data_IF_655374267289
#
_entry.id   IF_655374267289
#
_cell.length_a   1.000
_cell.length_b   1.000
_cell.length_c   1.000
_cell.angle_alpha   90.00
_cell.angle_beta   90.00
_cell.angle_gamma   90.00
#
_symmetry.space_group_name_H-M   'P 1'
#
loop_
_entity.id
_entity.type
_entity.pdbx_description
1 polymer ?
#
# COMPACT_ATOMS: atom_id res chain seq x y z
N UNK A 1 26.97 -10.34 9.99
CA UNK A 1 27.81 -8.94 8.79
C UNK A 1 28.60 -9.70 8.06
N UNK A 2 29.80 -10.56 8.06
CA UNK A 2 30.88 -11.03 7.43
C UNK A 2 30.09 -11.60 5.83
N UNK A 3 28.89 -12.50 5.89
CA UNK A 3 28.32 -12.39 4.64
C UNK A 3 27.37 -11.74 3.89
N UNK A 4 26.46 -10.64 4.35
CA UNK A 4 26.11 -9.69 4.40
C UNK A 4 27.45 -8.31 3.35
N UNK A 5 28.54 -8.39 4.09
CA UNK A 5 29.30 -7.60 3.22
C UNK A 5 30.35 -8.22 1.90
N UNK A 6 30.30 -9.17 1.72
CA UNK A 6 30.67 -10.57 1.39
C UNK A 6 29.96 -10.61 -0.20
N UNK A 7 28.34 -10.36 -0.30
CA UNK A 7 27.38 -10.53 -0.96
C UNK A 7 27.34 -9.69 -1.69
N UNK A 8 27.17 -9.76 -3.15
CA UNK A 8 26.76 -8.90 -3.69
C UNK A 8 25.35 -8.28 -4.07
N UNK A 9 24.52 -9.63 -3.70
CA UNK A 9 23.11 -9.85 -3.82
C UNK A 9 22.39 -10.51 -2.85
N UNK A 10 21.60 -9.83 -1.87
CA UNK A 10 20.75 -10.58 -0.61
C UNK A 10 19.56 -11.24 -1.24
N UNK A 11 19.19 -12.77 -1.44
CA UNK A 11 18.44 -13.46 -1.63
C UNK A 11 17.16 -13.76 -0.20
N UNK A 12 16.71 -13.60 -0.04
CA UNK A 12 16.18 -14.35 1.06
C UNK A 12 14.51 -14.17 1.62
N UNK A 13 14.27 -14.97 2.71
CA UNK A 13 12.89 -14.77 3.68
C UNK A 13 12.94 -15.11 4.68
N UNK A 14 13.08 -13.42 5.55
CA UNK A 14 13.28 -13.04 6.76
C UNK A 14 12.19 -13.16 7.42
N UNK A 15 12.05 -13.75 8.66
CA UNK A 15 10.85 -13.66 9.64
C UNK A 15 10.30 -12.34 9.34
N UNK A 16 8.67 -12.19 9.20
CA UNK A 16 8.42 -11.00 9.10
C UNK A 16 8.02 -10.25 10.24
N UNK A 17 8.29 -10.73 11.25
CA UNK A 17 8.61 -9.53 12.55
C UNK A 17 9.65 -8.83 12.80
N UNK A 18 10.71 -9.16 11.88
CA UNK A 18 12.03 -8.82 11.97
C UNK A 18 12.66 -8.10 10.71
N UNK A 19 11.36 -7.95 9.12
CA UNK A 19 11.62 -7.28 8.28
C UNK A 19 11.87 -6.31 8.35
N UNK A 20 11.36 -5.20 9.26
CA UNK A 20 12.07 -4.09 9.23
C UNK A 20 13.58 -3.39 9.42
N UNK A 21 14.16 -4.33 10.91
CA UNK A 21 15.28 -4.21 11.44
C UNK A 21 16.38 -4.82 9.86
N UNK A 22 15.79 -6.01 9.25
CA UNK A 22 16.12 -6.28 8.27
C UNK A 22 16.78 -5.56 7.01
N UNK A 23 15.62 -5.16 6.75
CA UNK A 23 15.41 -4.18 5.55
C UNK A 23 16.70 -3.33 5.86
N UNK A 24 16.65 -2.34 6.81
CA UNK A 24 17.68 -1.39 7.28
C UNK A 24 18.87 -1.93 7.34
N UNK A 25 19.54 -3.28 7.60
CA UNK A 25 20.92 -3.56 7.79
C UNK A 25 20.62 -4.41 6.81
N UNK A 26 20.25 -4.65 5.51
CA UNK A 26 20.69 -4.54 4.28
C UNK A 26 21.15 -3.43 2.88
N UNK A 27 19.91 -2.21 3.45
CA UNK A 27 19.97 -0.73 2.81
C UNK A 27 21.61 -0.26 3.90
N UNK A 28 21.57 -0.43 4.84
CA UNK A 28 23.04 0.07 5.56
C UNK A 28 24.44 -0.39 5.03
N UNK A 29 24.62 -1.13 4.41
CA UNK A 29 25.68 -1.82 3.76
C UNK A 29 25.42 -1.64 1.76
N UNK A 30 24.67 -1.30 1.48
CA UNK A 30 24.22 -0.61 -0.09
C UNK A 30 23.99 -1.97 -0.80
N UNK A 31 23.86 -2.83 -0.20
CA UNK A 31 23.41 -4.06 -1.45
C UNK A 31 22.13 -4.25 -2.00
N UNK A 32 22.44 -4.81 -3.30
CA UNK A 32 20.91 -5.49 -3.54
C UNK A 32 20.44 -6.38 -2.89
N UNK A 33 19.19 -6.62 -3.45
CA UNK A 33 18.21 -7.56 -2.40
C UNK A 33 17.40 -7.95 -3.17
N UNK A 34 16.67 -8.87 -3.11
CA UNK A 34 15.22 -9.56 -3.17
C UNK A 34 14.84 -10.12 -2.10
N UNK A 35 13.51 -9.51 -1.18
CA UNK A 35 13.43 -9.88 -0.08
C UNK A 35 11.40 -10.12 -0.06
N UNK A 36 11.50 -11.58 0.39
CA UNK A 36 9.81 -11.93 1.03
C UNK A 36 9.21 -10.68 2.50
N UNK A 37 8.15 -10.21 2.03
CA UNK A 37 7.57 -9.27 3.35
C UNK A 37 6.41 -9.69 3.43
N UNK A 38 5.78 -9.45 4.04
CA UNK A 38 4.02 -8.93 4.46
C UNK A 38 3.82 -7.14 3.89
N UNK A 39 2.67 -7.21 2.57
CA UNK A 39 2.77 -5.46 1.73
C UNK A 39 2.36 -4.74 2.96
N UNK A 40 1.84 -4.85 4.19
CA UNK A 40 1.61 -4.48 5.03
C UNK A 40 2.76 -3.35 5.39
N UNK A 41 3.89 -3.77 5.68
CA UNK A 41 5.02 -2.87 5.70
C UNK A 41 5.20 -1.46 4.84
N UNK A 42 4.47 -1.43 3.20
CA UNK A 42 4.48 -0.81 2.56
C UNK A 42 3.56 0.75 3.38
N UNK A 43 2.56 0.48 4.56
CA UNK A 43 2.23 1.25 5.64
C UNK A 43 2.78 2.21 6.76
N UNK A 44 4.46 1.02 6.83
CA UNK A 44 5.43 1.63 8.17
C UNK A 44 6.26 2.88 7.63
N UNK A 45 6.00 4.26 9.05
CA UNK A 45 6.70 4.90 8.69
C UNK A 45 8.48 4.95 8.00
N UNK A 46 9.17 4.15 8.51
CA UNK A 46 10.12 3.55 7.84
C UNK A 46 10.24 3.18 7.05
N UNK A 47 9.26 2.70 6.44
CA UNK A 47 9.48 1.72 4.75
C UNK A 47 8.94 2.99 3.78
N UNK A 48 7.76 3.25 4.16
CA UNK A 48 7.50 3.83 3.27
C UNK A 48 7.82 5.27 2.44
N UNK A 49 8.63 5.75 3.13
CA UNK A 49 9.66 7.00 2.65
C UNK A 49 10.53 6.45 1.46
N UNK A 50 11.26 5.11 1.74
CA UNK A 50 12.18 4.31 0.73
C UNK A 50 11.18 3.88 -0.52
N UNK A 51 10.06 3.30 -0.37
CA UNK A 51 8.86 3.22 -1.59
C UNK A 51 8.67 5.06 -2.08
N UNK A 52 8.22 5.64 -1.68
CA UNK A 52 8.44 7.10 -2.08
C UNK A 52 9.23 7.42 -2.99
N UNK A 53 10.56 7.74 -1.84
CA UNK A 53 11.59 7.75 -3.03
C UNK A 53 12.27 7.27 -3.76
N UNK A 54 11.71 6.34 -4.43
CA UNK A 54 12.67 5.01 -5.55
C UNK A 54 13.27 4.29 -4.88
N UNK A 55 13.87 3.98 -3.67
CA UNK A 55 15.18 3.54 -3.03
C UNK A 55 14.87 2.39 -2.87
N UNK A 56 13.07 1.35 -2.70
CA UNK A 56 13.27 0.06 -3.24
C UNK A 56 11.97 0.29 -3.68
N UNK A 57 11.05 -1.26 -4.25
CA UNK A 57 9.75 -1.09 -4.93
C UNK A 57 9.61 -2.69 -4.85
N UNK A 58 8.29 -3.20 -5.26
CA UNK A 58 7.32 -4.07 -4.97
C UNK A 58 8.36 -4.80 -6.31
N UNK A 59 8.59 -6.01 -6.65
CA UNK A 59 8.93 -6.87 -7.22
C UNK A 59 7.91 -8.05 -7.78
N UNK A 60 8.19 -8.69 -9.13
CA UNK A 60 7.06 -9.52 -9.78
C UNK A 60 6.84 -10.63 -8.90
N UNK A 61 5.75 -10.86 -8.66
CA UNK A 61 4.99 -12.00 -8.41
C UNK A 61 4.06 -12.22 -7.30
N UNK A 62 3.62 -13.45 -6.63
CA UNK A 62 2.62 -13.48 -6.08
C UNK A 62 1.39 -12.73 -6.67
N UNK A 63 0.66 -13.16 -7.46
CA UNK A 63 -0.21 -12.96 -8.26
C UNK A 63 -1.74 -12.77 -7.29
N UNK A 64 -2.60 -11.24 -6.81
CA UNK A 64 -3.58 -10.89 -5.79
C UNK A 64 -2.85 -10.96 -4.28
N UNK A 65 -0.82 -11.14 -4.04
CA UNK A 65 -0.92 -11.19 -2.84
C UNK A 65 -1.03 -12.26 -2.15
N UNK A 66 -1.00 -13.33 -2.90
CA UNK A 66 -1.20 -14.46 -1.86
C UNK A 66 -0.11 -15.44 -2.30
N UNK A 67 0.75 -16.06 -1.22
CA UNK A 67 1.61 -16.94 -1.66
C UNK A 67 1.28 -18.56 -0.91
N UNK A 68 1.89 -19.66 -1.97
CA UNK A 68 1.07 -20.95 -1.66
C UNK A 68 2.72 -21.85 -1.09
N UNK A 69 2.45 -21.99 0.32
CA UNK A 69 3.68 -23.04 0.65
C UNK A 69 3.11 -24.29 1.50
N UNK A 70 4.12 -25.38 0.40
CA UNK A 70 3.93 -26.85 1.23
C UNK A 70 4.76 -26.86 2.52
N UNK A 71 4.25 -27.30 3.52
CA UNK A 71 4.67 -27.34 4.73
C UNK A 71 4.69 -28.82 5.05
N UNK A 72 6.20 -29.28 5.88
CA UNK A 72 6.23 -30.59 6.33
C UNK A 72 5.06 -31.45 7.28
N UNK A 73 5.06 -32.52 6.68
CA UNK A 73 3.91 -33.09 7.75
C UNK A 73 3.62 -33.13 9.05
N UNK A 74 5.07 -32.63 9.78
CA UNK A 74 5.57 -33.04 11.28
C UNK A 74 4.83 -31.61 12.41
N UNK A 75 4.54 -30.97 11.39
CA UNK A 75 3.75 -29.21 12.21
C UNK A 75 2.42 -29.86 12.11
N UNK A 76 1.69 -29.86 12.85
CA UNK A 76 0.56 -30.23 13.89
C UNK A 76 0.64 -28.56 14.05
N UNK A 77 -0.24 -27.79 13.58
CA UNK A 77 -0.41 -26.35 13.41
C UNK A 77 -2.24 -25.86 13.61
N UNK A 78 -2.80 -25.51 14.56
CA UNK A 78 -3.93 -25.03 13.83
C UNK A 78 -3.63 -23.54 13.21
N UNK A 79 -4.58 -23.81 12.11
CA UNK A 79 -4.63 -22.76 11.04
C UNK A 79 -6.45 -22.26 11.36
N UNK A 80 -6.23 -21.17 10.43
CA UNK A 80 -7.32 -20.37 10.51
C UNK A 80 -7.96 -20.83 9.85
N UNK A 81 -9.50 -20.76 9.50
CA UNK A 81 -10.41 -21.03 8.01
C UNK A 81 -9.95 -20.63 7.08
N UNK A 82 -9.70 -21.77 6.53
CA UNK A 82 -9.11 -21.23 4.68
C UNK A 82 -7.75 -20.81 4.90
N UNK A 83 -6.77 -20.99 5.75
CA UNK A 83 -5.51 -20.68 5.29
C UNK A 83 -4.59 -22.27 5.00
N UNK A 84 -5.15 -23.12 5.11
CA UNK A 84 -4.90 -24.48 5.38
C UNK A 84 -5.81 -25.29 4.44
N UNK A 85 -5.77 -25.63 3.28
CA UNK A 85 -6.10 -26.60 2.31
C UNK A 85 -5.65 -28.05 1.98
N UNK A 86 -6.51 -29.20 2.93
CA UNK A 86 -6.14 -30.20 3.60
C UNK A 86 -6.04 -31.46 1.66
N UNK A 87 -6.19 -31.09 1.09
CA UNK A 87 -6.58 -31.59 -0.10
C UNK A 87 -5.01 -31.65 -1.13
N UNK A 88 -4.56 -30.00 -0.65
CA UNK A 88 -3.19 -30.04 -1.69
C UNK A 88 -2.21 -29.91 -0.44
N UNK A 89 -2.16 -29.78 0.63
CA UNK A 89 -1.34 -29.92 1.56
C UNK A 89 -0.49 -28.45 1.48
N UNK A 90 -1.10 -27.31 0.89
CA UNK A 90 -0.47 -25.98 0.93
C UNK A 90 -1.82 -25.35 1.99
N UNK A 91 -0.32 -24.09 2.45
CA UNK A 91 -0.65 -23.36 3.65
C UNK A 91 -0.62 -21.60 2.55
N UNK A 92 -1.80 -21.07 2.76
CA UNK A 92 -2.06 -19.98 1.75
C UNK A 92 -1.90 -18.70 3.01
N UNK A 93 -0.42 -17.94 2.12
CA UNK A 93 -0.08 -16.95 3.11
C UNK A 93 -0.58 -15.28 1.96
N UNK A 94 -1.70 -14.71 3.14
CA UNK A 94 -2.02 -13.38 2.24
C UNK A 94 -1.46 -12.12 2.71
N UNK A 95 -1.12 -11.57 1.88
CA UNK A 95 -0.89 -10.06 1.49
C UNK A 95 0.73 -9.98 1.49
N UNK A 96 1.49 -11.27 0.53
CA UNK A 96 3.06 -11.17 0.89
C UNK A 96 3.41 -10.97 -0.32
N UNK A 97 4.45 -9.43 -0.52
CA UNK A 97 4.82 -9.58 -2.02
C UNK A 97 6.71 -9.39 -1.62
N UNK A 98 7.09 -10.02 -2.52
CA UNK A 98 8.42 -9.00 -3.13
C UNK A 98 9.27 -8.24 -3.17
N UNK A 99 10.13 -7.49 -2.19
CA UNK A 99 10.45 -6.02 -2.09
C UNK A 99 11.93 -6.50 -2.51
N UNK A 100 12.27 -5.34 -3.30
CA UNK A 100 13.88 -5.08 -4.06
C UNK A 100 14.14 -3.74 -4.18
N UNK A 101 15.82 -3.67 -4.39
CA UNK A 101 15.96 -2.54 -5.27
C UNK A 101 17.06 -3.12 -6.29
N UNK A 102 16.33 -4.14 -6.82
CA UNK A 102 16.81 -4.48 -8.25
C UNK A 102 15.72 -3.99 -9.51
N UNK A 103 16.29 -3.02 -10.36
CA UNK A 103 14.94 -2.87 -11.60
C UNK A 103 14.86 -4.05 -12.32
N UNK A 104 13.68 -3.90 -12.74
CA UNK A 104 12.54 -4.81 -13.37
C UNK A 104 11.75 -3.85 -14.62
N UNK A 105 11.53 -4.58 -15.61
CA UNK A 105 10.90 -4.15 -16.65
C UNK A 105 9.56 -4.20 -15.94
N UNK A 106 8.90 -4.67 -15.72
CA UNK A 106 7.50 -5.29 -15.01
C UNK A 106 7.52 -3.30 -14.22
N UNK A 107 7.99 -2.47 -13.52
CA UNK A 107 8.13 -1.54 -12.84
C UNK A 107 7.85 -0.45 -13.87
N UNK A 108 8.59 -0.28 -14.99
CA UNK A 108 8.08 0.39 -16.08
C UNK A 108 6.74 0.55 -16.99
N UNK A 109 5.99 -0.73 -16.83
CA UNK A 109 5.25 -1.07 -17.39
C UNK A 109 3.99 0.11 -17.13
N UNK A 110 3.49 1.15 -18.35
CA UNK A 110 2.42 1.96 -17.83
C UNK A 110 1.15 1.11 -17.72
N UNK A 111 0.73 1.39 -16.77
CA UNK A 111 -1.14 1.14 -16.54
C UNK A 111 -1.65 2.05 -17.91
N UNK A 112 -2.47 1.09 -18.40
CA UNK A 112 -3.87 1.63 -19.34
C UNK A 112 -5.35 1.97 -18.23
N UNK A 113 -4.95 3.54 -18.63
CA UNK A 113 -6.16 4.41 -18.27
C UNK A 113 -7.13 5.11 -18.86
N UNK A 114 -8.20 4.77 -18.76
CA UNK A 114 -9.22 5.58 -19.19
C UNK A 114 -9.78 6.77 -18.19
N UNK A 115 -10.45 7.44 -19.40
CA UNK A 115 -11.34 8.77 -18.66
C UNK A 115 -12.56 8.54 -17.80
N UNK A 116 -12.32 9.49 -17.34
CA UNK A 116 -13.20 10.15 -15.65
C UNK A 116 -14.64 9.41 -15.85
N UNK A 117 -15.27 9.74 -17.15
CA UNK A 117 -16.68 9.77 -17.75
C UNK A 117 -16.20 7.92 -18.04
N UNK A 118 -15.89 7.81 -18.93
CA UNK A 118 -15.79 5.88 -19.13
C UNK A 118 -15.85 5.09 -18.28
N UNK A 119 -14.99 5.58 -17.26
CA UNK A 119 -14.61 4.51 -15.76
C UNK A 119 -16.34 4.97 -15.12
N UNK A 120 -16.63 5.67 -15.02
CA UNK A 120 -17.64 6.08 -14.50
C UNK A 120 -19.37 5.55 -15.47
N UNK A 121 -19.20 5.10 -16.85
CA UNK A 121 -20.20 4.70 -17.61
C UNK A 121 -20.26 3.12 -17.82
N UNK A 122 -18.67 2.65 -17.70
CA UNK A 122 -18.65 1.32 -17.70
C UNK A 122 -17.89 0.11 -16.90
N UNK A 123 -17.68 0.66 -15.94
CA UNK A 123 -16.97 0.24 -14.77
C UNK A 123 -17.76 -0.19 -13.65
N UNK A 124 -18.73 -1.57 -14.15
CA UNK A 124 -19.80 -1.91 -13.13
C UNK A 124 -19.39 -1.73 -11.51
N UNK A 125 -17.40 -1.95 -11.16
CA UNK A 125 -17.24 -2.72 -10.34
C UNK A 125 -17.68 -1.02 -9.41
N UNK A 126 -16.65 0.11 -10.01
CA UNK A 126 -16.84 1.27 -9.69
C UNK A 126 -18.17 1.77 -9.24
N UNK A 127 -19.10 1.83 -10.21
CA UNK A 127 -20.23 2.34 -10.25
C UNK A 127 -21.09 1.41 -8.83
N UNK A 128 -21.00 0.29 -8.55
CA UNK A 128 -21.59 -0.16 -7.53
C UNK A 128 -21.32 -0.01 -5.63
N UNK A 129 -19.19 0.70 -6.20
CA UNK A 129 -18.63 1.12 -4.84
C UNK A 129 -19.17 1.79 -4.71
N UNK A 130 -19.34 3.09 -5.74
CA UNK A 130 -19.28 4.42 -5.19
C UNK A 130 -21.05 4.75 -5.03
N UNK A 131 -21.86 4.07 -5.41
CA UNK A 131 -23.80 4.38 -5.23
C UNK A 131 -23.81 3.95 -3.74
N UNK A 132 -22.87 2.60 -3.53
CA UNK A 132 -23.11 1.87 -2.15
C UNK A 132 -22.34 3.02 -1.02
N UNK A 133 -21.58 3.32 -1.10
CA UNK A 133 -20.46 3.50 -0.23
C UNK A 133 -20.91 5.44 0.11
N UNK A 134 -21.30 6.25 -1.15
CA UNK A 134 -21.34 7.78 -1.37
C UNK A 134 -22.56 8.24 -1.56
N UNK A 135 -23.77 7.43 -2.74
CA UNK A 135 -24.98 7.37 -2.82
C UNK A 135 -25.14 8.12 -4.05
N UNK A 136 -23.43 8.49 -4.81
CA UNK A 136 -23.59 9.35 -5.92
C UNK A 136 -22.58 8.39 -6.85
N UNK A 137 -22.96 8.67 -8.38
CA UNK A 137 -22.11 8.26 -9.56
C UNK A 137 -21.47 9.01 -9.77
N UNK A 138 -19.54 9.82 -8.83
CA UNK A 138 -19.29 10.23 -9.03
C UNK A 138 -18.19 10.21 -8.55
N UNK A 139 -16.69 10.74 -8.53
CA UNK A 139 -15.31 10.49 -7.62
C UNK A 139 -15.13 11.43 -6.58
N UNK A 140 -15.53 10.91 -5.44
CA UNK A 140 -15.77 11.99 -4.27
C UNK A 140 -14.58 12.83 -3.89
N UNK A 141 -14.77 13.49 -3.69
CA UNK A 141 -13.64 14.73 -3.30
C UNK A 141 -13.44 14.33 -1.52
N UNK A 142 -12.38 14.53 -1.12
CA UNK A 142 -11.85 14.61 0.39
C UNK A 142 -12.51 15.79 1.05
N UNK A 143 -13.21 15.88 1.77
CA UNK A 143 -13.58 17.06 3.34
C UNK A 143 -12.21 17.77 3.30
N UNK A 144 -10.81 17.18 3.25
CA UNK A 144 -10.04 17.56 4.62
C UNK A 144 -8.97 17.63 3.63
N UNK A 145 -8.46 17.39 2.68
CA UNK A 145 -7.80 17.85 1.88
C UNK A 145 -8.16 17.87 -0.19
N UNK A 146 -7.08 18.76 -0.71
CA UNK A 146 -8.09 18.69 -2.39
C UNK A 146 -7.31 17.61 -3.13
N UNK A 147 -8.04 16.57 -2.64
CA UNK A 147 -8.09 15.31 -3.72
C UNK A 147 -9.34 14.44 -3.55
N UNK A 148 -8.98 13.82 -4.68
CA UNK A 148 -10.13 12.80 -5.21
C UNK A 148 -10.20 10.96 -4.61
N UNK A 149 -10.85 10.82 -4.13
CA UNK A 149 -10.79 9.18 -4.00
C UNK A 149 -11.22 8.33 -5.16
N UNK A 150 -10.16 7.50 -5.28
CA UNK A 150 -10.37 6.37 -6.88
C UNK A 150 -10.38 5.35 -5.75
N UNK A 151 -11.42 4.68 -5.64
CA UNK A 151 -11.77 3.46 -5.07
C UNK A 151 -10.93 2.04 -5.69
N UNK A 152 -9.90 2.13 -7.05
CA UNK A 152 -9.86 1.14 -7.73
C UNK A 152 -8.57 1.34 -8.21
N UNK A 153 -7.13 1.03 -8.62
CA UNK A 153 -6.58 1.08 -8.93
C UNK A 153 -6.48 1.10 -10.53
N UNK A 154 -7.39 -0.02 -11.19
CA UNK A 154 -7.93 -0.04 -12.58
C UNK A 154 -9.18 1.41 -12.84
N UNK A 155 -9.06 2.21 -11.67
CA UNK A 155 -10.20 3.11 -12.28
C UNK A 155 -9.63 4.89 -11.97
N UNK A 156 -7.77 4.59 -11.85
CA UNK A 156 -7.37 6.14 -11.76
C UNK A 156 -8.01 6.58 -13.23
N UNK A 157 -8.30 8.06 -13.33
CA UNK A 157 -8.48 8.57 -14.55
C UNK A 157 -7.24 9.08 -15.26
N UNK A 158 -7.71 9.29 -16.85
CA UNK A 158 -6.51 9.74 -17.43
C UNK A 158 -6.65 11.36 -17.78
N UNK A 159 -7.91 11.63 -17.69
CA UNK A 159 -8.09 13.16 -17.52
C UNK A 159 -8.36 13.50 -16.32
N UNK A 160 -7.60 13.54 -15.58
CA UNK A 160 -7.58 14.16 -14.02
C UNK A 160 -6.09 14.46 -13.65
N UNK A 161 -5.48 15.45 -13.46
CA UNK A 161 -4.15 16.06 -13.70
C UNK A 161 -3.86 16.54 -12.10
N UNK A 162 -5.45 16.46 -11.10
CA UNK A 162 -5.04 16.75 -9.64
C UNK A 162 -4.65 15.47 -9.19
N UNK A 163 -4.42 15.85 -7.56
CA UNK A 163 -4.00 14.51 -6.48
C UNK A 163 -5.57 13.15 -5.96
N UNK A 164 -4.57 12.48 -6.36
CA UNK A 164 -5.84 11.35 -5.76
C UNK A 164 -5.65 10.24 -4.86
N UNK A 165 -6.31 10.05 -4.34
CA UNK A 165 -6.10 8.83 -3.43
C UNK A 165 -6.48 7.26 -3.49
N UNK A 166 -5.21 6.62 -3.69
CA UNK A 166 -5.56 5.47 -4.43
C UNK A 166 -5.36 4.04 -3.25
N UNK A 167 -6.09 3.20 -3.26
CA UNK A 167 -5.36 1.72 -2.25
C UNK A 167 -3.88 1.10 -2.27
N UNK A 168 -3.73 0.62 -1.30
CA UNK A 168 -2.08 0.53 -0.98
C UNK A 168 -2.15 -0.73 -2.08
N UNK A 169 -2.29 -1.18 -2.64
CA UNK A 169 -2.26 -2.56 -4.02
C UNK A 169 -2.25 -1.42 -5.49
N UNK A 170 -2.08 -0.46 -5.03
CA UNK A 170 -1.59 0.61 -6.41
C UNK A 170 -0.43 0.15 -6.48
N UNK A 171 0.46 -0.29 -5.09
CA UNK A 171 1.95 -0.17 -4.95
C UNK A 171 2.64 -1.49 -6.02
N UNK A 172 1.55 -2.44 -6.60
CA UNK A 172 1.54 -3.59 -7.26
C UNK A 172 1.94 -3.38 -8.75
N UNK A 173 1.36 -2.13 -9.01
CA UNK A 173 1.25 -1.54 -10.58
C UNK A 173 1.98 -0.03 -10.48
N UNK A 174 2.46 0.19 -9.29
CA UNK A 174 2.70 1.09 -9.40
C UNK A 174 4.34 1.51 -10.78
N UNK A 175 3.97 2.94 -11.41
CA UNK A 175 5.29 2.60 -12.32
C UNK A 175 6.11 4.62 -12.52
N UNK A 176 7.35 4.82 -11.93
CA UNK A 176 7.51 6.18 -11.31
C UNK A 176 7.41 7.20 -12.29
N UNK A 177 7.77 6.65 -13.85
CA UNK A 177 7.53 7.13 -14.71
C UNK A 177 6.17 7.63 -15.10
N UNK A 178 5.19 7.06 -14.84
CA UNK A 178 3.86 7.38 -15.17
C UNK A 178 3.10 8.40 -13.89
N UNK A 179 3.19 8.19 -12.67
CA UNK A 179 3.19 8.55 -11.28
C UNK A 179 4.33 9.18 -10.61
N UNK A 180 3.86 10.14 -9.71
CA UNK A 180 4.03 10.82 -8.61
C UNK A 180 3.25 9.83 -6.93
N UNK A 181 4.12 9.73 -5.94
CA UNK A 181 3.77 9.29 -5.06
C UNK A 181 4.04 10.79 -4.10
N UNK A 182 2.92 11.43 -3.69
CA UNK A 182 2.73 12.33 -2.82
C UNK A 182 2.93 12.00 -1.89
N UNK A 183 2.09 11.42 -0.84
CA UNK A 183 1.92 10.76 0.38
C UNK A 183 1.44 10.00 0.68
N UNK A 184 1.47 9.49 2.00
CA UNK A 184 1.04 8.38 2.88
C UNK A 184 -0.35 8.69 3.60
N UNK A 185 -1.34 8.17 3.96
CA UNK A 185 -2.68 8.95 4.59
C UNK A 185 -3.01 7.64 5.86
N UNK A 186 -2.63 8.07 6.37
CA UNK A 186 -3.00 6.84 7.40
C UNK A 186 -2.02 7.66 8.67
N UNK A 187 -2.87 7.61 9.53
CA UNK A 187 -2.71 8.18 11.37
C UNK A 187 -1.65 8.94 11.58
N UNK A 188 -0.13 8.88 12.19
CA UNK A 188 0.62 9.25 12.70
C UNK A 188 1.31 10.25 11.12
N UNK A 189 0.97 9.85 10.18
CA UNK A 189 1.76 11.14 9.17
C UNK A 189 1.09 12.22 8.39
N UNK A 190 0.25 12.79 9.77
CA UNK A 190 0.28 14.19 9.65
C UNK A 190 0.97 15.60 9.17
N UNK A 191 2.40 15.30 9.39
CA UNK A 191 3.20 16.05 9.25
C UNK A 191 2.75 16.58 7.67
N UNK A 192 2.58 15.41 6.66
CA UNK A 192 2.48 15.53 5.22
C UNK A 192 0.98 16.20 4.69
N UNK A 193 -0.30 16.38 6.25
CA UNK A 193 -1.48 16.80 5.87
C UNK A 193 -1.36 18.16 6.25
N UNK A 194 -2.30 19.06 5.19
CA UNK A 194 -2.71 20.03 5.80
C UNK A 194 -4.17 19.94 6.42
N UNK A 195 -4.07 19.65 7.30
CA UNK A 195 -5.74 19.34 7.95
C UNK A 195 -6.38 20.57 8.06
N UNK A 196 -7.92 20.36 7.88
CA UNK A 196 -8.71 21.81 8.23
C UNK A 196 -9.46 21.23 9.22
N UNK A 197 -9.66 20.38 9.92
CA UNK A 197 -10.45 20.36 11.29
C UNK A 197 -9.28 19.30 12.30
N UNK A 198 -8.93 19.94 13.36
CA UNK A 198 -8.39 18.93 14.62
C UNK A 198 -9.89 18.31 15.12
N UNK A 199 -9.29 17.57 15.20
CA UNK A 199 -10.49 16.28 15.84
C UNK A 199 -10.21 16.67 17.53
N UNK A 200 -11.51 17.41 18.34
CA UNK A 200 -11.31 16.84 19.50
C UNK A 200 -11.48 15.52 20.07
N UNK A 201 -10.56 14.64 20.44
CA UNK A 201 -10.16 13.54 20.95
C UNK A 201 -11.65 13.16 22.30
N UNK A 202 -12.87 12.77 22.01
CA UNK A 202 -13.34 12.25 22.98
C UNK A 202 -13.55 10.82 23.76
N UNK A 203 -12.87 9.78 22.42
CA UNK A 203 -12.96 8.50 22.58
C UNK A 203 -11.70 8.22 22.13
N UNK A 204 -11.66 7.46 23.86
CA UNK A 204 -10.41 6.31 24.44
C UNK A 204 -10.59 5.58 23.57
N UNK A 205 -9.88 4.73 22.67
CA UNK A 205 -10.07 4.01 21.81
C UNK A 205 -8.88 2.89 22.67
N UNK A 206 -9.41 1.42 23.21
CA UNK A 206 -8.86 0.72 23.59
C UNK A 206 -7.87 -0.56 22.90
N UNK A 207 -6.59 0.27 22.23
CA UNK A 207 -5.91 -0.56 21.36
C UNK A 207 -4.61 0.00 21.88
N UNK A 208 -3.49 -0.93 22.23
CA UNK A 208 -2.61 -0.83 22.51
C UNK A 208 -1.61 0.05 22.28
N UNK A 209 -1.48 0.30 21.07
CA UNK A 209 -0.78 1.36 20.30
C UNK A 209 -0.87 2.72 19.99
N UNK A 210 -1.74 3.29 20.05
CA UNK A 210 -2.09 4.53 20.16
C UNK A 210 -2.48 5.43 21.81
N UNK A 211 -1.16 5.73 21.94
CA UNK A 211 -1.10 7.02 22.80
C UNK A 211 -1.81 8.12 22.43
N UNK A 212 -2.29 8.80 22.82
CA UNK A 212 -3.15 10.33 22.31
C UNK A 212 -2.35 11.12 23.22
N UNK A 213 -1.78 12.03 22.18
CA UNK A 213 -1.43 13.33 23.04
C UNK A 213 -2.60 14.25 22.19
N UNK A 214 -2.92 15.23 23.86
CA UNK A 214 -3.59 16.14 23.56
C UNK A 214 -3.18 17.00 22.78
N UNK A 215 -4.58 17.60 21.74
CA UNK A 215 -3.79 18.15 20.75
C UNK A 215 -3.43 17.46 19.14
N UNK A 216 -3.11 15.86 19.11
CA UNK A 216 -2.45 15.60 18.30
C UNK A 216 -3.57 15.19 17.21
N UNK A 217 -3.49 15.68 15.83
CA UNK A 217 -4.42 14.91 14.73
C UNK A 217 -4.40 13.21 14.60
N UNK A 218 -4.89 12.67 15.53
CA UNK A 218 -5.21 11.11 15.60
C UNK A 218 -5.56 10.47 14.24
N UNK A 219 -6.21 10.81 13.38
CA UNK A 219 -5.61 9.68 11.72
C UNK A 219 -5.92 11.06 11.01
N UNK A 220 -4.93 11.07 10.07
CA UNK A 220 -4.80 11.71 8.93
C UNK A 220 -4.95 10.61 7.51
N UNK A 221 -6.19 9.96 7.75
CA UNK A 221 -6.72 9.36 7.02
C UNK A 221 -7.95 10.20 6.00
N UNK A 222 -7.72 10.80 5.07
CA UNK A 222 -9.23 10.84 4.03
C UNK A 222 -10.75 10.69 5.10
N UNK A 223 -11.40 12.11 4.41
CA UNK A 223 -12.38 11.78 5.00
C UNK A 223 -13.38 12.12 3.96
N UNK A 224 -15.00 11.66 3.35
CA UNK A 224 -15.48 11.81 2.57
C UNK A 224 -17.02 11.81 4.00
N UNK A 225 -17.87 13.03 3.24
CA UNK A 225 -18.80 12.52 4.18
C UNK A 225 -18.68 12.82 5.84
N UNK A 226 -17.47 13.17 6.69
CA UNK A 226 -17.50 13.15 7.52
C UNK A 226 -16.96 12.04 7.93
N UNK A 227 -16.80 10.74 7.16
CA UNK A 227 -16.57 9.67 7.45
C UNK A 227 -15.06 9.48 7.03
N UNK A 228 -14.15 8.75 7.95
CA UNK A 228 -13.15 8.31 7.71
C UNK A 228 -12.75 6.87 6.61
N UNK A 229 -11.88 7.19 5.53
CA UNK A 229 -11.59 6.18 4.57
C UNK A 229 -10.69 5.42 5.17
N UNK A 230 -10.39 4.17 4.28
CA UNK A 230 -9.13 3.75 4.57
C UNK A 230 -7.97 4.12 4.34
N UNK A 231 -6.28 3.62 4.59
CA UNK A 231 -5.41 4.35 4.39
C UNK A 231 -5.52 4.61 2.75
N UNK A 232 -4.95 5.67 2.07
CA UNK A 232 -4.84 5.67 0.86
C UNK A 232 -3.08 6.49 0.67
N UNK A 233 -2.38 5.80 -0.57
CA UNK A 233 -1.30 6.71 -1.01
C UNK A 233 -2.29 8.01 -2.15
N UNK A 234 -1.68 8.88 -2.07
CA UNK A 234 -1.91 10.45 -2.50
C UNK A 234 -0.79 9.89 -4.03
N UNK A 235 -1.72 10.04 -5.17
CA UNK A 235 -0.65 9.93 -6.40
C UNK A 235 -0.84 11.07 -7.05
N UNK A 236 0.05 11.87 -7.92
CA UNK A 236 -0.08 12.95 -9.08
C UNK A 236 -0.20 12.17 -10.16
N UNK A 237 -0.86 11.79 -11.51
CA UNK A 237 -0.27 11.39 -13.05
C UNK A 237 1.06 12.31 -13.52
N UNK A 238 2.06 12.14 -13.64
CA UNK A 238 3.22 12.94 -14.41
C UNK A 238 2.23 13.03 -16.38
N UNK A 239 2.58 14.24 -16.12
CA UNK A 239 2.55 14.49 -17.67
C UNK A 239 3.56 14.34 -18.75
N UNK A 240 3.57 13.42 -19.58
CA UNK A 240 4.42 12.87 -20.71
C UNK A 240 4.05 14.59 -21.37
N UNK A 241 5.72 15.34 -21.59
CA UNK A 241 6.19 16.54 -21.97
C UNK A 241 5.90 15.60 -23.31
#
# INVERSE_FOLDING_TARGET
KKLRDEADIIITNPPFSLFREFLAWILEANKLFVIIGSKNVITYKDVFPLLSDNKIWLGPGFTGGNAFFKISNNTARDFADGVYDDSTGLVKFRNVGWFTNIDHGKRHENLVLDTMEHNLKFNKKLKKKLEKDYGKLEYPHYDNYNAIEVPFTECIPSDYDGVMGVPITFMDKYNPDQFEIVAFRKGEDGKDLVFTRERESTTVLSHPCTTSIPGMIKNAEGKINGHPTYARITIIRKRHL
#
